data_IF_287576193902
#
_entry.id   IF_287576193902
#
_cell.length_a   1.000
_cell.length_b   1.000
_cell.length_c   1.000
_cell.angle_alpha   90.00
_cell.angle_beta   90.00
_cell.angle_gamma   90.00
#
_symmetry.space_group_name_H-M   'P 1'
#
loop_
_entity.id
_entity.type
_entity.pdbx_description
1 polymer ?
#
# COMPACT_ATOMS: atom_id res chain seq x y z
N UNK A 1 19.15 6.14 45.77
CA UNK A 1 18.35 6.74 44.88
C UNK A 1 19.74 6.42 43.93
N UNK A 2 19.50 5.21 42.93
CA UNK A 2 20.23 4.47 41.80
C UNK A 2 21.13 5.52 40.99
N UNK A 3 19.72 6.55 40.37
CA UNK A 3 20.49 7.75 39.63
C UNK A 3 21.37 9.06 40.10
N UNK A 4 20.63 8.98 41.36
CA UNK A 4 22.18 10.30 42.34
C UNK A 4 23.13 9.58 42.03
N UNK A 5 23.29 8.24 42.66
CA UNK A 5 24.52 7.59 43.05
C UNK A 5 25.66 7.53 41.40
N UNK A 6 24.80 6.97 40.61
CA UNK A 6 25.09 7.43 39.28
C UNK A 6 26.00 8.39 38.23
N UNK A 7 24.54 9.45 38.66
CA UNK A 7 25.57 10.81 38.33
C UNK A 7 26.85 11.33 39.42
N UNK A 8 26.80 10.87 40.69
CA UNK A 8 27.71 11.23 41.52
C UNK A 8 29.08 10.52 41.06
N UNK A 9 29.14 9.27 40.49
CA UNK A 9 30.11 8.19 39.95
C UNK A 9 30.93 9.26 38.86
N UNK A 10 29.62 9.89 37.80
CA UNK A 10 30.03 10.56 36.62
C UNK A 10 30.79 11.55 36.84
N UNK A 11 30.20 12.21 37.40
CA UNK A 11 30.57 14.09 37.17
C UNK A 11 31.32 14.58 38.39
N UNK A 12 31.45 13.54 39.39
CA UNK A 12 31.55 13.73 40.90
C UNK A 12 30.54 14.92 41.30
N UNK A 13 31.35 15.51 42.51
CA UNK A 13 30.65 16.14 43.46
C UNK A 13 30.55 18.15 43.07
N UNK A 14 31.48 18.33 42.18
CA UNK A 14 31.20 19.75 41.59
C UNK A 14 30.64 19.49 40.14
N UNK A 15 29.21 20.63 39.81
CA UNK A 15 28.63 20.17 39.20
C UNK A 15 28.14 21.36 37.80
N UNK A 16 29.09 21.14 37.63
CA UNK A 16 29.36 22.99 36.97
C UNK A 16 29.27 22.49 35.37
N UNK A 17 29.49 21.03 35.07
CA UNK A 17 29.40 20.79 33.59
C UNK A 17 28.51 19.65 33.43
N UNK A 18 27.67 19.62 34.57
CA UNK A 18 26.57 18.54 34.76
C UNK A 18 25.08 18.91 34.01
N UNK A 19 24.89 18.23 32.69
CA UNK A 19 23.29 18.82 31.99
C UNK A 19 22.63 18.34 33.17
N UNK A 20 21.18 19.13 32.52
CA UNK A 20 19.98 19.01 33.43
C UNK A 20 19.50 17.98 33.83
N UNK A 21 19.33 16.93 32.69
CA UNK A 21 19.43 15.54 32.54
C UNK A 21 20.32 14.70 31.72
N UNK A 22 21.01 13.89 32.67
CA UNK A 22 21.81 12.76 31.73
C UNK A 22 21.14 11.43 31.52
N UNK A 23 20.58 11.35 29.95
CA UNK A 23 19.93 9.96 29.50
C UNK A 23 20.64 9.07 30.29
N UNK A 24 21.68 8.69 29.73
CA UNK A 24 22.97 7.60 29.59
C UNK A 24 22.86 6.92 31.52
N UNK A 25 22.71 8.00 32.24
CA UNK A 25 22.89 7.62 33.73
C UNK A 25 21.65 7.21 34.42
N UNK A 26 20.46 7.56 33.81
CA UNK A 26 19.51 7.03 33.76
C UNK A 26 18.77 5.89 33.62
N UNK A 27 19.68 5.47 32.17
CA UNK A 27 19.17 4.11 31.49
C UNK A 27 20.06 3.23 32.51
N UNK A 28 21.11 3.65 32.74
CA UNK A 28 21.89 2.64 33.58
C UNK A 28 21.42 2.63 35.30
N UNK A 29 20.51 3.25 35.99
CA UNK A 29 19.99 3.59 37.26
C UNK A 29 18.60 2.82 37.30
N UNK A 30 18.10 2.89 36.10
CA UNK A 30 16.79 2.13 35.81
C UNK A 30 16.85 0.78 35.33
N UNK A 31 18.44 0.49 35.06
CA UNK A 31 18.37 -0.93 34.44
C UNK A 31 17.65 -0.72 33.33
N UNK A 32 18.10 0.08 32.04
CA UNK A 32 17.09 0.18 31.14
C UNK A 32 16.90 -0.94 30.49
N UNK A 33 15.61 -1.12 29.35
CA UNK A 33 14.91 -2.03 28.75
C UNK A 33 16.00 -3.35 28.31
N UNK A 34 15.93 -4.13 29.08
CA UNK A 34 17.34 -5.44 28.93
C UNK A 34 16.99 -5.40 27.50
N UNK A 35 17.60 -6.11 26.65
CA UNK A 35 17.49 -6.17 25.52
C UNK A 35 16.86 -7.45 25.21
N UNK A 36 15.14 -7.59 25.04
CA UNK A 36 14.91 -8.49 25.04
C UNK A 36 13.59 -8.44 26.22
N UNK A 37 12.27 -9.45 25.30
CA UNK A 37 10.80 -9.17 26.13
C UNK A 37 10.39 -8.09 26.43
N UNK A 38 9.44 -7.70 24.88
CA UNK A 38 8.30 -7.32 25.12
C UNK A 38 7.51 -8.50 25.17
N UNK A 39 6.72 -8.36 26.26
CA UNK A 39 5.59 -9.69 26.08
C UNK A 39 4.34 -9.14 25.81
N UNK A 40 4.01 -9.59 24.60
CA UNK A 40 2.25 -9.43 24.09
C UNK A 40 1.59 -10.63 24.85
N UNK A 41 0.63 -10.66 24.90
CA UNK A 41 -0.34 -11.65 25.42
C UNK A 41 -0.87 -12.80 24.19
N UNK A 42 0.07 -13.55 23.68
CA UNK A 42 0.03 -14.41 22.67
C UNK A 42 -0.04 -15.52 23.19
N UNK A 43 0.05 -17.11 22.54
CA UNK A 43 -0.17 -18.18 23.21
C UNK A 43 1.47 -18.87 22.96
N UNK A 44 1.75 -19.42 23.93
CA UNK A 44 3.50 -20.19 24.35
C UNK A 44 3.73 -20.58 23.66
N UNK A 45 4.68 -20.66 22.36
CA UNK A 45 5.30 -21.52 21.61
C UNK A 45 6.58 -21.84 22.19
N UNK A 46 7.65 -23.29 22.10
CA UNK A 46 8.16 -24.00 22.70
C UNK A 46 9.86 -22.99 22.54
N UNK A 47 10.60 -22.74 23.47
CA UNK A 47 11.64 -22.31 23.91
C UNK A 47 12.85 -22.60 22.57
N UNK A 48 12.35 -23.54 22.20
CA UNK A 48 13.73 -24.55 20.87
C UNK A 48 13.94 -23.13 19.74
N UNK A 49 13.04 -22.54 19.44
CA UNK A 49 13.52 -21.89 18.78
C UNK A 49 14.52 -20.00 19.20
N UNK A 50 14.72 -19.95 19.90
CA UNK A 50 15.43 -19.03 20.80
C UNK A 50 16.63 -19.34 21.00
N UNK A 51 17.01 -20.42 21.23
CA UNK A 51 18.57 -20.84 21.13
C UNK A 51 18.85 -21.25 19.66
N UNK A 52 19.75 -20.27 19.31
CA UNK A 52 19.93 -20.44 18.01
C UNK A 52 20.87 -22.08 17.91
N UNK A 53 20.36 -23.14 17.92
CA UNK A 53 20.74 -24.05 17.17
C UNK A 53 20.49 -23.93 15.58
N UNK A 54 21.34 -24.01 15.00
CA UNK A 54 21.47 -24.00 13.05
C UNK A 54 20.37 -25.06 13.17
N UNK A 55 18.77 -24.24 12.84
CA UNK A 55 17.80 -25.43 11.81
C UNK A 55 18.92 -25.34 10.37
N UNK A 56 18.86 -26.83 10.73
CA UNK A 56 20.00 -27.10 9.26
C UNK A 56 19.76 -25.82 8.27
N UNK A 57 20.64 -25.35 7.17
CA UNK A 57 20.40 -24.44 6.12
C UNK A 57 19.20 -24.51 4.92
N UNK A 58 19.02 -25.66 5.42
CA UNK A 58 17.97 -26.56 4.41
C UNK A 58 16.51 -25.91 4.87
N UNK A 59 16.18 -25.41 5.83
CA UNK A 59 14.98 -25.20 6.63
C UNK A 59 14.73 -23.89 6.44
N UNK A 60 15.91 -22.78 6.36
CA UNK A 60 15.38 -21.25 5.92
C UNK A 60 15.24 -20.83 4.45
N UNK A 61 16.00 -21.76 3.59
CA UNK A 61 16.43 -22.16 2.29
C UNK A 61 14.83 -22.45 1.45
N UNK A 62 14.21 -23.70 2.12
CA UNK A 62 13.05 -24.05 1.69
C UNK A 62 11.77 -22.74 1.81
N UNK A 63 12.04 -22.29 3.19
CA UNK A 63 10.60 -21.46 3.65
C UNK A 63 10.71 -20.00 2.25
N UNK A 64 12.19 -19.84 2.43
CA UNK A 64 12.02 -18.61 1.18
C UNK A 64 11.41 -19.15 -0.17
N UNK A 65 12.18 -19.78 -0.63
CA UNK A 65 11.67 -20.92 -1.54
C UNK A 65 9.84 -20.70 -2.12
N UNK A 66 9.30 -21.29 -0.84
CA UNK A 66 7.98 -21.02 -1.04
C UNK A 66 7.43 -19.63 -0.65
N UNK A 67 8.24 -18.72 -0.10
CA UNK A 67 7.65 -17.41 -0.37
C UNK A 67 7.89 -17.07 -1.77
N UNK A 68 8.86 -17.33 -2.40
CA UNK A 68 8.91 -16.64 -3.79
C UNK A 68 8.38 -17.48 -4.67
N UNK A 69 8.05 -18.86 -4.21
CA UNK A 69 6.83 -19.45 -5.11
C UNK A 69 5.01 -19.13 -4.95
N UNK A 70 5.15 -18.74 -3.61
CA UNK A 70 3.96 -18.28 -3.59
C UNK A 70 3.63 -16.92 -4.02
N UNK A 71 4.34 -15.94 -4.10
CA UNK A 71 4.83 -14.30 -4.32
C UNK A 71 4.42 -14.72 -6.25
N UNK A 72 4.89 -15.58 -6.96
CA UNK A 72 5.05 -15.93 -8.30
C UNK A 72 3.51 -16.26 -8.61
N UNK A 73 3.00 -16.95 -7.89
CA UNK A 73 1.62 -17.09 -8.20
C UNK A 73 0.59 -16.15 -8.06
N UNK A 74 1.06 -15.65 -7.11
CA UNK A 74 0.20 -14.27 -6.99
C UNK A 74 0.25 -13.13 -7.69
N UNK A 75 1.95 -13.06 -8.18
CA UNK A 75 2.10 -12.09 -9.22
C UNK A 75 1.62 -12.38 -10.85
N UNK A 76 1.14 -13.73 -11.44
CA UNK A 76 0.50 -14.39 -12.32
C UNK A 76 -1.07 -14.61 -12.31
N UNK A 77 -1.44 -14.77 -11.04
CA UNK A 77 -2.95 -14.12 -10.77
C UNK A 77 -3.61 -12.73 -10.99
N UNK A 78 -2.49 -11.84 -10.44
CA UNK A 78 -2.30 -10.52 -10.76
C UNK A 78 -2.70 -9.79 -11.99
N UNK A 79 -1.53 -10.63 -12.91
CA UNK A 79 -1.19 -10.38 -14.31
C UNK A 79 -2.33 -10.85 -15.05
N UNK A 80 -2.78 -11.71 -14.54
CA UNK A 80 -4.07 -12.15 -15.43
C UNK A 80 -5.30 -11.99 -15.13
N UNK A 81 -5.59 -10.65 -13.50
CA UNK A 81 -6.57 -9.75 -13.58
C UNK A 81 -6.59 -8.99 -14.18
N UNK A 82 -5.19 -8.10 -14.63
CA UNK A 82 -4.76 -6.83 -15.44
C UNK A 82 -5.34 -7.37 -16.79
N UNK A 83 -4.95 -8.30 -17.26
CA UNK A 83 -5.45 -8.47 -18.98
C UNK A 83 -6.56 -8.70 -19.00
N UNK A 84 -7.49 -9.11 -18.34
CA UNK A 84 -9.10 -9.31 -18.02
C UNK A 84 -9.39 -8.34 -17.91
N UNK A 85 -9.12 -7.10 -17.06
CA UNK A 85 -9.70 -5.60 -17.10
C UNK A 85 -9.51 -4.79 -18.15
N UNK A 86 -8.45 -5.34 -19.15
CA UNK A 86 -7.87 -4.37 -20.15
C UNK A 86 -8.39 -4.88 -21.26
N UNK A 87 -8.87 -5.95 -21.28
CA UNK A 87 -10.22 -6.50 -22.53
C UNK A 87 -11.57 -5.92 -22.14
N UNK A 88 -12.00 -5.90 -20.85
CA UNK A 88 -13.25 -5.40 -20.32
C UNK A 88 -13.38 -3.85 -20.60
N UNK A 89 -12.19 -3.05 -20.27
CA UNK A 89 -11.99 -1.50 -21.01
C UNK A 89 -12.31 -1.41 -22.20
N UNK A 90 -11.93 -1.86 -23.12
CA UNK A 90 -11.17 -2.26 -24.61
C UNK A 90 -13.18 -2.24 -25.16
N UNK A 91 -13.71 -3.30 -24.52
CA UNK A 91 -15.32 -3.67 -25.06
C UNK A 91 -16.08 -2.51 -24.49
N UNK A 92 -15.95 -2.25 -23.40
CA UNK A 92 -16.91 -0.93 -22.81
C UNK A 92 -16.44 0.68 -23.94
N UNK A 93 -15.10 0.26 -23.72
CA UNK A 93 -14.65 1.42 -25.07
C UNK A 93 -15.46 1.96 -26.37
N UNK A 94 -15.66 0.58 -26.73
CA UNK A 94 -16.00 0.31 -28.33
C UNK A 94 -18.10 0.42 -27.72
N UNK A 95 -18.39 0.33 -27.04
CA UNK A 95 -19.91 0.28 -26.47
C UNK A 95 -20.52 1.57 -26.21
N UNK A 96 -19.35 2.06 -25.52
CA UNK A 96 -20.02 3.79 -25.26
C UNK A 96 -19.90 4.51 -26.91
N UNK A 97 -18.71 4.69 -27.52
CA UNK A 97 -18.36 5.46 -28.81
C UNK A 97 -20.03 5.06 -29.53
N UNK A 98 -20.40 3.14 -30.01
CA UNK A 98 -21.51 2.88 -30.40
C UNK A 98 -22.61 3.77 -29.79
N UNK A 99 -22.75 3.80 -28.52
CA UNK A 99 -24.32 4.52 -27.31
C UNK A 99 -24.16 5.98 -28.10
N UNK A 100 -22.82 6.44 -28.28
CA UNK A 100 -22.89 7.84 -28.33
C UNK A 100 -23.19 8.22 -30.06
N UNK A 101 -22.65 7.34 -30.70
CA UNK A 101 -22.82 7.51 -32.16
C UNK A 101 -24.47 7.28 -32.55
N UNK A 102 -25.15 6.13 -31.81
CA UNK A 102 -26.86 5.91 -31.95
C UNK A 102 -27.56 7.25 -31.17
N UNK A 103 -27.58 7.56 -29.98
CA UNK A 103 -27.57 8.57 -29.90
C UNK A 103 -27.55 10.08 -30.49
N UNK A 104 -26.49 10.16 -31.32
CA UNK A 104 -26.24 11.29 -32.07
C UNK A 104 -26.86 11.53 -33.08
N UNK A 105 -27.23 9.94 -33.84
CA UNK A 105 -28.09 10.10 -34.96
C UNK A 105 -29.44 10.34 -34.55
N UNK A 106 -30.00 9.48 -33.41
CA UNK A 106 -31.73 9.72 -33.00
C UNK A 106 -31.95 11.23 -32.35
N UNK A 107 -31.34 11.91 -31.88
CA UNK A 107 -31.20 13.28 -31.72
C UNK A 107 -30.77 14.25 -33.18
N UNK A 108 -30.09 13.55 -33.73
CA UNK A 108 -30.54 14.76 -35.55
C UNK A 108 -32.18 14.15 -36.17
N UNK A 109 -32.55 12.99 -36.07
CA UNK A 109 -33.60 12.38 -36.82
C UNK A 109 -35.03 13.32 -35.83
N UNK A 110 -34.70 12.94 -34.83
CA UNK A 110 -35.74 13.83 -33.49
C UNK A 110 -35.80 15.31 -34.46
N UNK A 111 -34.70 15.79 -34.77
CA UNK A 111 -34.30 17.34 -34.68
C UNK A 111 -34.98 17.58 -36.40
N UNK A 112 -34.58 16.29 -37.38
CA UNK A 112 -35.11 16.84 -38.43
C UNK A 112 -36.53 16.18 -38.81
N UNK A 113 -37.13 15.53 -37.69
CA UNK A 113 -38.44 15.29 -37.87
C UNK A 113 -39.55 16.68 -37.42
N UNK A 114 -39.18 16.92 -36.43
CA UNK A 114 -39.81 18.71 -36.25
C UNK A 114 -39.68 19.55 -36.96
N UNK A 115 -38.58 19.41 -37.24
CA UNK A 115 -37.94 20.42 -38.73
C UNK A 115 -39.19 20.35 -40.07
N UNK A 116 -39.66 19.20 -40.44
CA UNK A 116 -40.36 19.22 -41.47
C UNK A 116 -41.32 19.42 -40.84
N UNK A 117 -41.69 18.64 -39.76
CA UNK A 117 -43.15 19.62 -39.04
C UNK A 117 -43.49 20.92 -39.51
N UNK A 118 -42.45 21.55 -38.88
CA UNK A 118 -42.48 23.27 -39.07
C UNK A 118 -42.35 24.11 -39.94
N UNK A 119 -41.60 22.88 -41.53
CA UNK A 119 -41.76 23.31 -43.07
C UNK A 119 -40.19 24.11 -42.82
N UNK A 120 -39.42 23.89 -42.17
CA UNK A 120 -38.06 24.57 -42.61
C UNK A 120 -37.32 23.66 -43.31
N UNK A 121 -36.67 24.22 -44.58
CA UNK A 121 -36.20 23.45 -45.40
C UNK A 121 -35.07 23.03 -45.38
N UNK A 122 -34.21 24.21 -44.89
CA UNK A 122 -32.58 24.78 -44.84
C UNK A 122 -31.84 24.45 -43.59
N UNK A 123 -31.92 23.36 -42.70
CA UNK A 123 -31.25 23.44 -41.35
C UNK A 123 -30.27 22.49 -42.06
N UNK A 124 -29.45 22.52 -41.31
CA UNK A 124 -28.15 22.09 -41.70
C UNK A 124 -27.13 21.80 -40.27
N UNK A 125 -26.92 20.38 -39.65
CA UNK A 125 -26.55 20.19 -38.99
C UNK A 125 -25.10 20.52 -39.02
N UNK A 126 -23.98 21.51 -38.26
CA UNK A 126 -22.38 21.41 -37.96
C UNK A 126 -21.89 19.95 -38.03
N UNK A 127 -21.33 19.40 -39.70
CA UNK A 127 -20.75 18.29 -39.53
C UNK A 127 -19.17 18.15 -38.15
N UNK A 128 -18.99 17.70 -37.52
CA UNK A 128 -17.96 17.40 -36.18
C UNK A 128 -16.95 16.88 -37.16
N UNK A 129 -16.46 18.12 -38.08
CA UNK A 129 -14.83 18.28 -37.92
C UNK A 129 -14.06 18.35 -37.04
N UNK A 130 -14.14 17.00 -35.95
CA UNK A 130 -13.06 17.39 -35.07
C UNK A 130 -11.65 16.46 -34.82
N UNK A 131 -10.99 16.53 -34.86
CA UNK A 131 -9.58 16.19 -35.39
C UNK A 131 -9.59 15.14 -34.37
#
# INVERSE_FOLDING_TARGET
DTYKDSIKSKYGTIRDDQPEFDLDSWMDAVSGPSKGHVYGFGPQEPASYILGMPTSPRHSILTRDEEVNNLKVELASAQNTIEKNNERIDDLTLRLERVERNHRVEMQETVRSMLRELNIPNFQFPSSSGS
#
